data_IF_188588744438
#
_entry.id   IF_188588744438
#
_cell.length_a   1.000
_cell.length_b   1.000
_cell.length_c   1.000
_cell.angle_alpha   90.00
_cell.angle_beta   90.00
_cell.angle_gamma   90.00
#
_symmetry.space_group_name_H-M   'P 1'
#
loop_
_entity.id
_entity.type
_entity.pdbx_description
1 polymer ?
#
# COMPACT_ATOMS: atom_id res chain seq x y z
N UNK A 1 54.41 -46.14 7.25
CA UNK A 1 53.92 -46.39 8.64
C UNK A 1 52.20 -46.39 8.33
N UNK A 2 51.50 -47.14 8.06
CA UNK A 2 50.06 -46.68 8.21
C UNK A 2 49.87 -47.30 10.07
N UNK A 3 48.67 -47.20 10.40
CA UNK A 3 47.39 -47.32 10.35
C UNK A 3 46.25 -46.35 10.71
N UNK A 4 44.88 -46.22 10.10
CA UNK A 4 43.95 -46.38 10.83
C UNK A 4 43.09 -45.93 11.43
N UNK A 5 41.87 -44.85 10.70
CA UNK A 5 40.29 -44.67 11.15
C UNK A 5 39.68 -45.37 12.68
N UNK A 6 38.26 -44.15 12.89
CA UNK A 6 37.94 -44.56 12.91
C UNK A 6 37.11 -43.67 13.29
N UNK A 7 35.63 -43.08 13.05
CA UNK A 7 34.19 -42.17 12.95
C UNK A 7 33.87 -42.81 14.35
N UNK A 8 33.22 -41.29 14.33
CA UNK A 8 32.40 -41.16 15.33
C UNK A 8 31.73 -39.67 15.58
N UNK A 9 30.09 -39.70 14.45
CA UNK A 9 28.93 -38.89 14.27
C UNK A 9 28.78 -38.62 15.47
N UNK A 10 28.75 -37.29 15.98
CA UNK A 10 27.24 -36.92 16.75
C UNK A 10 26.87 -35.68 15.92
N UNK A 11 25.42 -35.87 15.55
CA UNK A 11 24.10 -35.00 15.79
C UNK A 11 24.63 -33.82 16.62
N UNK A 12 24.55 -32.86 16.36
CA UNK A 12 24.23 -31.82 17.68
C UNK A 12 22.73 -31.77 17.12
N UNK A 13 21.72 -32.06 17.91
CA UNK A 13 20.44 -31.94 17.87
C UNK A 13 20.10 -30.41 18.95
N UNK A 14 19.60 -29.97 18.44
CA UNK A 14 18.72 -28.70 19.02
C UNK A 14 18.99 -28.75 20.59
N UNK A 15 19.33 -27.82 21.30
CA UNK A 15 19.28 -27.72 22.65
C UNK A 15 19.74 -26.22 23.11
N UNK A 16 19.48 -24.92 23.25
CA UNK A 16 19.97 -23.93 23.96
C UNK A 16 19.95 -24.55 25.43
N UNK A 17 21.18 -24.33 25.96
CA UNK A 17 21.33 -24.41 27.78
C UNK A 17 21.51 -23.06 27.81
N UNK A 18 20.44 -22.53 28.82
CA UNK A 18 20.84 -21.26 29.52
C UNK A 18 22.19 -21.63 30.63
N UNK A 19 23.17 -20.79 30.62
CA UNK A 19 23.53 -20.73 31.61
C UNK A 19 23.28 -19.90 32.76
N UNK A 20 22.73 -20.85 33.43
CA UNK A 20 21.90 -20.29 34.66
C UNK A 20 23.20 -19.81 35.87
N UNK A 21 23.35 -18.69 36.22
CA UNK A 21 24.70 -19.01 37.57
C UNK A 21 24.06 -18.81 38.79
N UNK A 22 24.43 -20.09 39.41
CA UNK A 22 24.40 -20.68 40.35
C UNK A 22 23.54 -19.60 41.65
N UNK A 23 23.84 -18.38 41.66
CA UNK A 23 23.64 -17.45 42.66
C UNK A 23 22.61 -16.77 42.58
N UNK A 24 21.96 -17.16 41.94
CA UNK A 24 20.37 -16.28 41.64
C UNK A 24 19.09 -17.28 42.00
N UNK A 25 19.46 -17.99 42.36
CA UNK A 25 18.01 -19.01 43.08
C UNK A 25 17.51 -18.49 44.16
N UNK A 26 16.27 -17.93 43.97
CA UNK A 26 15.59 -17.43 44.76
C UNK A 26 15.27 -18.19 46.47
N UNK A 27 15.06 -17.32 47.06
CA UNK A 27 15.47 -17.66 48.94
C UNK A 27 13.92 -17.87 49.21
N UNK A 28 13.33 -19.51 48.80
CA UNK A 28 12.51 -19.80 48.96
C UNK A 28 11.50 -20.23 50.59
N UNK A 29 10.68 -19.41 51.26
CA UNK A 29 9.72 -19.05 52.38
C UNK A 29 8.89 -20.13 52.48
N UNK A 30 8.55 -20.81 53.76
CA UNK A 30 7.04 -21.57 53.98
C UNK A 30 6.97 -20.92 55.23
N UNK A 31 5.84 -22.10 56.15
CA UNK A 31 5.45 -22.00 57.29
C UNK A 31 6.60 -22.11 58.33
N UNK A 32 7.86 -22.71 57.90
CA UNK A 32 8.97 -23.38 58.86
C UNK A 32 9.96 -22.79 58.50
N UNK A 33 10.06 -21.85 57.63
CA UNK A 33 11.65 -21.05 57.36
C UNK A 33 11.19 -19.61 56.92
N UNK A 34 11.26 -18.64 57.60
CA UNK A 34 11.33 -17.46 58.04
C UNK A 34 12.00 -16.84 57.04
N UNK A 35 11.41 -15.49 56.19
CA UNK A 35 12.75 -14.69 55.12
C UNK A 35 13.86 -13.87 56.48
N UNK A 36 14.89 -13.58 56.10
CA UNK A 36 15.85 -12.45 56.37
C UNK A 36 15.15 -11.26 56.86
N UNK A 37 15.74 -10.92 57.59
CA UNK A 37 15.56 -9.69 58.19
C UNK A 37 15.23 -8.23 57.16
N UNK A 38 14.01 -7.64 56.98
CA UNK A 38 13.62 -6.78 55.69
C UNK A 38 13.05 -7.07 54.30
N UNK A 39 12.77 -8.59 54.66
CA UNK A 39 12.20 -8.82 53.61
C UNK A 39 11.10 -9.83 54.56
N UNK A 40 9.48 -9.94 53.41
CA UNK A 40 8.42 -10.97 53.46
C UNK A 40 8.51 -11.94 52.78
N UNK A 41 7.66 -13.09 52.74
CA UNK A 41 7.31 -13.96 52.45
C UNK A 41 6.34 -13.94 51.17
N UNK A 42 6.13 -14.08 49.61
CA UNK A 42 5.09 -13.75 48.34
C UNK A 42 5.62 -15.23 47.76
N UNK A 43 4.08 -15.27 48.12
CA UNK A 43 4.29 -16.63 47.10
C UNK A 43 5.33 -17.74 47.42
N UNK A 44 5.43 -18.06 48.75
CA UNK A 44 6.76 -18.87 48.75
C UNK A 44 8.21 -18.73 48.20
N UNK A 45 8.29 -17.09 47.64
CA UNK A 45 9.54 -16.33 47.92
C UNK A 45 9.63 -15.41 49.05
N UNK A 46 11.09 -15.29 49.24
CA UNK A 46 11.34 -14.07 49.91
C UNK A 46 11.26 -12.86 49.00
N UNK A 47 10.48 -11.84 49.47
CA UNK A 47 10.92 -10.19 48.89
C UNK A 47 10.80 -9.09 49.73
N UNK A 48 11.62 -8.15 49.24
CA UNK A 48 11.81 -7.02 50.51
C UNK A 48 10.29 -6.46 50.71
N UNK A 49 10.30 -5.79 52.09
CA UNK A 49 8.88 -5.27 52.48
C UNK A 49 8.71 -3.84 51.63
N UNK A 50 7.60 -3.57 50.79
CA UNK A 50 6.96 -2.37 50.35
C UNK A 50 6.37 -2.36 51.78
N UNK A 51 6.35 -1.37 52.62
CA UNK A 51 5.00 -0.47 53.29
C UNK A 51 4.64 0.58 52.69
N UNK A 52 3.86 0.94 52.63
CA UNK A 52 3.05 1.60 51.97
C UNK A 52 3.22 3.24 51.43
N UNK A 53 2.69 3.89 50.52
CA UNK A 53 2.85 4.60 49.78
C UNK A 53 3.54 5.61 49.91
N UNK A 54 4.32 6.48 49.81
CA UNK A 54 4.98 7.97 49.85
C UNK A 54 5.30 8.19 48.65
N UNK A 55 5.15 9.94 48.35
CA UNK A 55 5.70 10.61 47.54
C UNK A 55 7.52 10.68 47.75
N UNK A 56 7.85 10.21 46.79
CA UNK A 56 9.45 9.88 46.43
C UNK A 56 10.35 10.82 47.84
N UNK A 57 10.44 10.51 48.01
CA UNK A 57 11.89 10.84 49.17
C UNK A 57 13.58 10.39 48.34
N UNK A 58 13.55 11.68 48.08
CA UNK A 58 14.84 11.57 47.08
C UNK A 58 15.05 12.30 46.07
N UNK A 59 14.49 13.33 46.10
CA UNK A 59 14.23 14.32 44.55
C UNK A 59 15.35 15.39 45.15
N UNK A 60 15.87 16.37 44.41
CA UNK A 60 16.69 17.11 44.53
C UNK A 60 16.22 18.40 43.59
N UNK A 61 15.63 19.63 44.19
CA UNK A 61 14.92 20.39 43.23
C UNK A 61 15.72 20.75 41.98
N UNK A 62 15.62 20.63 40.76
CA UNK A 62 16.03 21.04 39.46
C UNK A 62 15.68 21.55 38.51
N UNK A 63 16.63 22.37 37.32
CA UNK A 63 15.53 22.87 36.02
C UNK A 63 15.87 21.99 34.83
N UNK A 64 15.77 20.32 35.34
CA UNK A 64 15.88 19.98 33.69
C UNK A 64 14.49 19.62 33.41
N UNK A 65 13.99 19.37 32.59
CA UNK A 65 12.54 18.77 32.03
C UNK A 65 12.28 17.84 32.26
N UNK A 66 10.87 17.67 33.01
CA UNK A 66 10.47 16.24 32.93
C UNK A 66 10.18 15.47 32.06
N UNK A 67 10.34 13.92 32.55
CA UNK A 67 10.18 12.81 31.43
C UNK A 67 8.73 12.50 31.75
N UNK A 68 7.99 11.98 30.96
CA UNK A 68 6.83 11.18 31.08
C UNK A 68 6.91 10.10 31.58
N UNK A 69 7.15 9.88 32.75
CA UNK A 69 6.88 8.60 33.64
C UNK A 69 6.39 8.28 35.12
N UNK A 70 5.24 9.38 35.38
CA UNK A 70 4.58 9.81 36.34
C UNK A 70 5.36 10.05 38.00
N UNK A 71 6.47 10.24 37.58
CA UNK A 71 7.19 10.95 38.30
C UNK A 71 7.61 12.35 38.27
N UNK A 72 8.25 13.35 39.77
CA UNK A 72 8.43 14.41 39.59
C UNK A 72 9.96 14.73 39.19
N UNK A 73 10.20 14.55 38.26
CA UNK A 73 11.96 14.33 38.41
C UNK A 73 12.56 15.92 38.20
N UNK A 74 11.97 16.55 38.71
CA UNK A 74 12.52 18.60 38.77
C UNK A 74 12.42 18.61 40.07
N UNK A 75 11.48 18.05 40.96
CA UNK A 75 10.86 18.31 42.36
C UNK A 75 10.13 19.25 42.51
N UNK A 76 9.59 19.94 41.35
CA UNK A 76 8.75 21.33 41.76
C UNK A 76 7.17 21.24 41.97
N UNK A 77 7.05 19.50 42.62
CA UNK A 77 5.60 19.62 43.23
C UNK A 77 4.47 19.52 42.16
N UNK A 78 5.01 19.15 40.60
CA UNK A 78 4.18 18.95 39.24
C UNK A 78 4.99 17.39 38.68
N UNK A 79 4.30 16.88 38.33
CA UNK A 79 4.24 15.53 37.86
C UNK A 79 4.01 15.80 36.52
N UNK A 80 4.71 15.42 35.51
CA UNK A 80 4.86 15.10 33.96
C UNK A 80 4.79 16.94 33.75
N UNK A 81 4.71 17.90 33.78
CA UNK A 81 4.82 19.04 33.78
C UNK A 81 4.69 19.56 32.16
N UNK A 82 4.27 20.16 31.32
CA UNK A 82 4.77 20.44 30.24
C UNK A 82 3.82 19.66 29.17
N UNK A 83 3.95 18.33 29.81
CA UNK A 83 2.98 17.24 28.54
C UNK A 83 1.91 17.50 28.61
N UNK A 84 0.79 18.36 28.69
CA UNK A 84 -0.70 18.26 28.83
C UNK A 84 -0.52 20.08 27.78
N UNK A 85 -0.88 20.11 26.29
CA UNK A 85 -0.87 21.22 25.75
C UNK A 85 -2.01 21.61 25.61
N UNK A 86 -2.81 21.04 25.61
CA UNK A 86 -4.51 22.21 25.65
C UNK A 86 -4.99 22.02 26.74
N UNK A 87 -4.32 21.46 27.94
CA UNK A 87 -4.79 22.41 29.39
C UNK A 87 -6.45 21.72 30.07
N UNK A 88 -6.43 20.45 29.37
CA UNK A 88 -7.49 19.73 29.62
C UNK A 88 -7.13 18.69 31.09
N UNK A 89 -6.13 18.63 31.95
CA UNK A 89 -5.28 17.74 32.91
C UNK A 89 -5.20 16.42 32.93
N UNK A 90 -5.27 15.77 31.47
CA UNK A 90 -4.62 14.77 31.03
C UNK A 90 -3.10 15.18 30.28
N UNK A 91 -2.17 14.14 30.86
CA UNK A 91 -0.96 14.03 29.63
C UNK A 91 -0.93 12.93 28.54
N UNK A 92 -0.45 13.56 27.48
CA UNK A 92 -0.63 12.78 26.33
C UNK A 92 0.35 11.33 26.46
N UNK A 93 0.99 10.98 27.72
CA UNK A 93 1.58 10.41 27.87
C UNK A 93 1.18 9.48 29.06
N UNK A 94 0.66 10.56 30.13
CA UNK A 94 -0.30 10.01 31.34
C UNK A 94 0.90 9.19 32.68
N UNK A 95 1.89 9.11 32.90
CA UNK A 95 3.23 8.46 33.16
C UNK A 95 3.33 7.46 32.91
N UNK A 96 3.47 7.76 31.31
CA UNK A 96 3.39 5.55 30.74
C UNK A 96 2.35 4.97 30.51
N UNK A 97 0.84 5.44 30.93
CA UNK A 97 -0.10 4.23 31.25
C UNK A 97 -0.53 4.76 30.08
N UNK A 98 -0.66 3.77 28.81
CA UNK A 98 -1.67 4.10 27.79
C UNK A 98 -2.86 3.57 27.83
N UNK A 99 -3.56 3.53 28.94
CA UNK A 99 -4.56 3.21 28.94
C UNK A 99 -6.09 4.92 29.90
N UNK A 100 -5.25 5.35 29.85
CA UNK A 100 -5.32 6.73 30.29
C UNK A 100 -4.43 8.12 29.95
N UNK A 101 -3.87 7.47 28.80
CA UNK A 101 -3.15 8.98 28.36
C UNK A 101 -4.09 9.72 27.29
N UNK A 102 -3.53 11.16 27.53
CA UNK A 102 -4.80 11.93 26.36
C UNK A 102 -4.32 11.19 25.17
N UNK A 103 -5.24 10.90 24.22
CA UNK A 103 -5.53 10.50 22.36
C UNK A 103 -5.03 11.67 21.59
N UNK A 104 -5.60 13.26 22.13
CA UNK A 104 -4.73 14.08 21.36
C UNK A 104 -4.41 15.35 22.61
N UNK A 105 -3.57 15.21 22.56
CA UNK A 105 -2.69 16.58 23.20
C UNK A 105 -3.03 18.08 22.73
N UNK A 106 -3.57 18.32 21.60
CA UNK A 106 -4.24 19.67 21.08
C UNK A 106 -5.26 19.60 21.09
N UNK A 107 -6.21 18.90 21.65
CA UNK A 107 -8.07 19.05 21.63
C UNK A 107 -8.35 18.77 22.86
N UNK A 108 -8.66 19.77 23.71
CA UNK A 108 -9.56 19.13 25.08
C UNK A 108 -10.67 18.65 25.52
N UNK A 109 -11.22 18.62 24.01
CA UNK A 109 -12.32 17.52 23.64
C UNK A 109 -12.07 16.19 23.59
N UNK A 110 -10.82 15.76 23.69
CA UNK A 110 -10.62 14.41 22.94
C UNK A 110 -9.48 13.90 24.46
N UNK A 111 -10.00 13.27 25.34
CA UNK A 111 -9.42 13.03 26.64
C UNK A 111 -10.51 11.93 27.55
N UNK A 112 -9.60 10.95 28.34
CA UNK A 112 -9.49 9.77 28.94
C UNK A 112 -11.20 9.95 29.73
N UNK A 113 -12.54 9.59 29.47
CA UNK A 113 -13.62 10.29 30.54
C UNK A 113 -14.21 10.88 30.43
N UNK A 114 -13.70 11.37 28.68
CA UNK A 114 -15.10 12.63 28.53
C UNK A 114 -16.43 11.97 27.94
N UNK A 115 -17.20 12.53 27.85
CA UNK A 115 -18.51 11.63 26.97
C UNK A 115 -18.85 12.00 25.76
N UNK A 116 -18.77 10.94 24.80
CA UNK A 116 -18.49 10.88 23.52
C UNK A 116 -19.76 11.67 22.75
N UNK A 117 -19.46 12.35 21.85
CA UNK A 117 -20.14 12.98 20.75
C UNK A 117 -20.08 12.80 19.74
N UNK A 118 -20.93 13.46 18.77
CA UNK A 118 -21.47 12.44 17.72
C UNK A 118 -20.30 13.21 16.27
N UNK A 119 -18.91 13.25 16.52
CA UNK A 119 -18.50 13.86 15.89
C UNK A 119 -17.36 13.27 15.17
N UNK A 120 -17.11 11.96 15.00
CA UNK A 120 -16.46 10.59 14.75
C UNK A 120 -14.93 11.11 15.13
N UNK A 121 -15.05 11.30 16.61
CA UNK A 121 -13.52 11.26 17.16
C UNK A 121 -13.96 10.09 18.32
N UNK A 122 -13.21 9.61 18.42
CA UNK A 122 -12.84 9.23 20.22
C UNK A 122 -12.56 10.15 21.06
N UNK A 123 -13.40 10.59 21.85
CA UNK A 123 -13.59 11.98 22.68
C UNK A 123 -13.18 11.67 23.71
N UNK A 124 -13.69 10.56 24.57
CA UNK A 124 -13.45 9.84 25.53
C UNK A 124 -11.57 8.60 25.92
N UNK A 125 -11.37 8.83 25.08
CA UNK A 125 -10.11 7.64 24.55
C UNK A 125 -10.16 6.39 25.13
N UNK A 126 -11.12 5.46 24.50
CA UNK A 126 -11.25 4.21 25.17
C UNK A 126 -11.02 3.62 23.75
N UNK A 127 -10.82 4.16 22.59
CA UNK A 127 -10.28 3.17 21.32
C UNK A 127 -11.52 2.99 20.81
N UNK A 128 -12.56 3.49 20.75
CA UNK A 128 -13.90 2.87 20.30
C UNK A 128 -14.10 5.06 19.99
N UNK A 129 -15.58 4.50 18.88
CA UNK A 129 -15.37 6.17 18.31
C UNK A 129 -17.10 6.06 18.20
N UNK A 130 -17.72 7.31 18.88
CA UNK A 130 -18.99 7.28 19.23
C UNK A 130 -19.66 6.20 19.95
N UNK A 131 -19.20 5.66 20.24
CA UNK A 131 -20.11 4.44 20.99
C UNK A 131 -21.53 4.17 22.22
N UNK A 132 -21.20 5.36 22.51
CA UNK A 132 -22.14 6.01 23.83
C UNK A 132 -23.18 7.64 23.34
N UNK A 133 -23.27 7.75 22.26
CA UNK A 133 -23.66 8.87 21.40
C UNK A 133 -25.08 8.75 21.49
N UNK A 134 -25.24 7.92 21.64
CA UNK A 134 -26.76 7.72 20.37
C UNK A 134 -28.48 6.61 21.66
N UNK A 135 -28.94 7.58 22.18
CA UNK A 135 -30.25 6.85 23.03
C UNK A 135 -30.83 5.59 22.29
N UNK A 136 -30.74 4.67 22.92
CA UNK A 136 -31.92 3.66 21.80
C UNK A 136 -31.59 2.89 20.75
N UNK A 137 -30.27 2.84 20.99
CA UNK A 137 -29.49 1.99 19.25
C UNK A 137 -29.17 2.97 18.26
N UNK A 138 -29.59 3.85 18.04
CA UNK A 138 -29.18 5.10 17.02
C UNK A 138 -27.21 4.34 16.22
N UNK A 139 -27.63 4.95 14.95
CA UNK A 139 -26.06 5.10 14.74
C UNK A 139 -25.73 6.69 14.58
N UNK A 140 -24.37 6.51 14.89
CA UNK A 140 -23.91 7.98 15.03
C UNK A 140 -23.30 8.16 13.60
N UNK A 141 -23.99 9.77 12.78
CA UNK A 141 -23.61 10.09 11.77
C UNK A 141 -22.88 11.25 11.70
N UNK A 142 -21.19 10.81 12.12
CA UNK A 142 -20.58 12.14 11.64
C UNK A 142 -20.45 13.19 10.75
N UNK A 143 -20.89 12.76 9.83
CA UNK A 143 -20.98 13.72 8.84
C UNK A 143 -22.41 15.26 8.86
N UNK A 144 -23.17 14.39 9.62
CA UNK A 144 -24.47 15.24 9.93
C UNK A 144 -24.96 15.71 11.64
N UNK A 145 -23.59 15.37 11.85
CA UNK A 145 -23.26 15.93 13.44
C UNK A 145 -24.11 15.35 14.41
N UNK A 146 -25.21 14.12 14.27
CA UNK A 146 -25.92 14.11 15.19
C UNK A 146 -26.66 12.14 14.61
N UNK A 147 -27.09 11.83 15.80
CA UNK A 147 -27.54 10.72 15.27
C UNK A 147 -29.28 9.94 14.50
N UNK A 148 -28.35 9.53 13.88
CA UNK A 148 -29.49 8.76 13.15
C UNK A 148 -30.40 7.81 13.79
N UNK A 149 -31.56 8.00 13.22
CA UNK A 149 -32.77 6.78 13.96
C UNK A 149 -32.06 5.05 13.19
N UNK A 150 -31.66 4.56 14.63
CA UNK A 150 -31.49 3.03 13.67
C UNK A 150 -32.14 2.72 12.76
N UNK A 151 -31.73 1.69 11.41
CA UNK A 151 -31.92 1.48 10.32
C UNK A 151 -33.06 0.66 10.77
N UNK A 152 -34.61 1.18 10.32
CA UNK A 152 -35.57 -0.01 10.14
C UNK A 152 -35.23 -1.66 9.77
N UNK A 153 -34.62 -1.33 8.64
CA UNK A 153 -34.32 -3.08 8.37
C UNK A 153 -33.02 -3.44 9.07
N UNK A 154 -32.36 -3.13 9.75
CA UNK A 154 -31.49 -3.76 10.77
C UNK A 154 -32.69 -5.02 11.66
N UNK A 155 -33.57 -4.89 11.95
CA UNK A 155 -34.47 -5.60 12.29
C UNK A 155 -34.90 -7.21 11.41
N UNK A 156 -34.42 -7.25 9.88
CA UNK A 156 -35.37 -8.00 9.67
C UNK A 156 -36.82 -7.86 9.20
N UNK A 157 -37.25 -6.63 9.20
CA UNK A 157 -38.83 -6.53 9.55
C UNK A 157 -40.09 -7.11 8.40
N UNK A 158 -38.89 -7.90 7.32
CA UNK A 158 -39.99 -8.19 6.08
C UNK A 158 -39.66 -10.06 6.34
N UNK A 159 -40.65 -10.79 6.27
CA UNK A 159 -41.03 -11.89 5.89
C UNK A 159 -39.91 -12.36 4.52
N UNK A 160 -40.12 -13.83 4.28
CA UNK A 160 -39.62 -14.89 3.70
C UNK A 160 -39.87 -14.48 2.21
N UNK A 161 -39.04 -14.01 1.37
CA UNK A 161 -39.46 -13.52 0.14
C UNK A 161 -39.58 -11.87 0.32
N UNK A 162 -39.39 -11.38 0.81
CA UNK A 162 -38.99 -9.74 0.84
C UNK A 162 -37.98 -8.83 1.65
N UNK A 163 -37.35 -8.76 0.75
CA UNK A 163 -36.36 -7.53 1.19
C UNK A 163 -36.81 -5.92 2.04
N UNK A 164 -36.34 -5.37 3.33
CA UNK A 164 -36.38 -4.29 3.50
C UNK A 164 -35.62 -3.10 2.48
N UNK A 165 -36.49 -2.34 1.91
CA UNK A 165 -36.04 -1.19 1.29
C UNK A 165 -36.07 0.39 2.39
N UNK A 166 -35.11 1.19 2.77
CA UNK A 166 -35.44 2.51 3.41
C UNK A 166 -36.17 3.19 2.90
N UNK A 167 -37.49 3.95 2.86
CA UNK A 167 -37.92 5.06 2.70
C UNK A 167 -38.39 5.73 3.30
N UNK A 168 -38.92 6.94 2.83
CA UNK A 168 -39.16 8.75 3.69
C UNK A 168 -40.33 7.99 3.38
N UNK A 169 -41.41 7.43 4.25
CA UNK A 169 -42.42 6.86 4.50
C UNK A 169 -43.02 7.07 6.21
N UNK A 170 -44.14 6.49 6.43
CA UNK A 170 -44.37 7.13 7.96
C UNK A 170 -44.17 6.10 8.65
N UNK A 171 -43.54 4.75 7.87
CA UNK A 171 -42.72 3.70 8.93
C UNK A 171 -41.26 3.73 8.44
N UNK A 172 -40.49 4.56 7.91
CA UNK A 172 -39.33 4.23 7.30
C UNK A 172 -38.68 3.21 6.30
N UNK A 173 -39.37 2.47 6.16
CA UNK A 173 -39.59 1.44 4.90
C UNK A 173 -40.17 1.07 4.51
N UNK A 174 -40.27 0.02 3.61
CA UNK A 174 -41.01 -0.67 1.86
C UNK A 174 -40.29 -2.20 2.43
N UNK A 175 -41.13 -3.02 2.50
CA UNK A 175 -40.59 -4.41 2.09
C UNK A 175 -41.14 -4.64 0.82
N UNK A 176 -40.16 -4.94 -0.30
CA UNK A 176 -40.05 -5.15 -1.42
C UNK A 176 -40.02 -6.71 -1.62
N UNK A 177 -40.73 -7.48 -2.57
CA UNK A 177 -40.49 -8.87 -2.57
C UNK A 177 -38.89 -8.80 -3.62
N UNK A 178 -38.33 -9.85 -2.50
CA UNK A 178 -37.26 -10.02 -3.33
C UNK A 178 -37.35 -10.50 -4.39
N UNK A 179 -36.55 -10.05 -5.55
CA UNK A 179 -36.52 -10.02 -7.19
C UNK A 179 -35.20 -11.38 -7.27
N UNK A 180 -36.23 -12.31 -7.21
CA UNK A 180 -34.95 -13.92 -7.38
C UNK A 180 -34.43 -13.81 -8.59
N UNK A 181 -34.44 -12.73 -9.63
CA UNK A 181 -33.53 -12.15 -10.54
C UNK A 181 -32.70 -10.94 -10.39
N UNK A 182 -32.26 -10.59 -9.07
CA UNK A 182 -31.49 -9.05 -8.48
C UNK A 182 -30.49 -10.00 -8.22
N UNK A 183 -29.37 -9.63 -9.20
CA UNK A 183 -27.90 -10.43 -9.74
C UNK A 183 -26.88 -9.97 -8.44
N UNK A 184 -27.26 -9.18 -7.44
CA UNK A 184 -26.25 -8.99 -6.09
C UNK A 184 -26.81 -10.17 -5.42
N UNK A 185 -28.13 -10.79 -5.31
CA UNK A 185 -28.43 -12.37 -4.23
C UNK A 185 -27.34 -13.07 -4.61
N UNK A 186 -26.61 -14.26 -3.88
CA UNK A 186 -26.06 -15.11 -3.74
C UNK A 186 -26.19 -16.33 -4.55
N UNK A 187 -25.77 -17.13 -5.44
CA UNK A 187 -26.02 -17.78 -6.73
C UNK A 187 -26.84 -17.15 -7.49
N UNK A 188 -27.22 -15.85 -8.18
CA UNK A 188 -27.74 -15.52 -9.54
C UNK A 188 -26.67 -14.61 -10.08
N UNK A 189 -26.33 -15.24 -11.39
CA UNK A 189 -25.10 -15.32 -11.99
C UNK A 189 -26.10 -14.09 -12.97
N UNK A 190 -25.51 -13.26 -13.97
CA UNK A 190 -25.42 -12.72 -15.18
C UNK A 190 -25.53 -13.64 -16.00
N UNK A 191 -26.71 -13.18 -17.18
CA UNK A 191 -26.51 -14.51 -18.23
C UNK A 191 -25.25 -13.63 -19.58
N UNK A 192 -24.33 -14.58 -19.54
CA UNK A 192 -23.57 -14.83 -20.66
C UNK A 192 -22.32 -13.90 -20.20
N UNK A 193 -21.76 -12.65 -20.86
CA UNK A 193 -20.62 -11.24 -19.94
C UNK A 193 -21.48 -10.29 -19.70
N UNK A 194 -22.67 -10.45 -19.58
CA UNK A 194 -23.37 -8.88 -18.71
C UNK A 194 -22.36 -9.11 -16.93
N UNK A 195 -22.67 -7.62 -16.64
CA UNK A 195 -22.18 -7.37 -15.25
C UNK A 195 -23.48 -7.14 -14.37
N UNK A 196 -23.53 -7.80 -12.95
CA UNK A 196 -24.28 -6.70 -12.32
C UNK A 196 -24.29 -5.41 -12.04
N UNK A 197 -25.74 -4.36 -12.29
CA UNK A 197 -25.25 -3.02 -11.92
C UNK A 197 -25.70 -2.53 -10.72
N UNK A 198 -24.97 -1.47 -10.07
CA UNK A 198 -25.63 -1.48 -9.03
C UNK A 198 -26.54 -0.93 -8.39
N UNK A 199 -28.03 -0.91 -9.42
CA UNK A 199 -29.55 -1.90 -9.09
C UNK A 199 -29.80 -2.90 -9.28
N UNK A 200 -28.81 -3.54 -9.35
CA UNK A 200 -29.22 -5.21 -9.19
C UNK A 200 -29.80 -6.02 -10.74
N UNK A 201 -29.37 -5.20 -11.49
CA UNK A 201 -29.26 -5.26 -13.21
C UNK A 201 -28.62 -6.04 -13.61
N UNK A 202 -29.29 -6.94 -14.36
CA UNK A 202 -27.95 -7.54 -15.53
C UNK A 202 -27.45 -6.36 -16.62
N UNK A 203 -26.41 -5.97 -16.87
CA UNK A 203 -26.53 -4.87 -18.17
C UNK A 203 -25.16 -5.58 -18.66
N UNK A 204 -24.94 -5.29 -19.97
CA UNK A 204 -24.11 -5.65 -21.36
C UNK A 204 -22.99 -4.54 -20.60
N UNK A 205 -21.75 -5.24 -20.86
CA UNK A 205 -20.19 -4.53 -20.54
C UNK A 205 -20.17 -3.80 -21.28
N UNK A 206 -19.20 -2.37 -20.73
CA UNK A 206 -18.94 -0.82 -21.55
C UNK A 206 -17.60 -1.35 -22.62
N UNK A 207 -18.13 -1.02 -23.00
CA UNK A 207 -17.41 -0.87 -24.17
C UNK A 207 -15.75 0.47 -23.88
N UNK A 208 -14.55 0.45 -24.63
CA UNK A 208 -14.10 1.20 -23.99
C UNK A 208 -14.18 2.73 -23.97
N UNK A 209 -13.66 3.91 -22.99
CA UNK A 209 -14.21 4.77 -23.17
C UNK A 209 -15.69 5.20 -22.47
N UNK A 210 -16.13 3.93 -22.45
CA UNK A 210 -17.31 4.10 -21.61
C UNK A 210 -17.47 4.54 -20.01
N UNK A 211 -18.31 5.35 -19.28
CA UNK A 211 -18.45 5.76 -18.10
C UNK A 211 -18.22 4.16 -17.43
N UNK A 212 -17.55 3.96 -15.92
CA UNK A 212 -17.33 3.22 -15.17
C UNK A 212 -17.24 3.52 -13.40
N UNK A 213 -17.27 2.49 -12.98
CA UNK A 213 -17.50 2.40 -11.14
C UNK A 213 -16.51 1.24 -10.35
N UNK A 214 -16.66 0.10 -11.33
CA UNK A 214 -15.83 -1.16 -11.52
C UNK A 214 -15.21 -1.69 -12.08
N UNK A 215 -14.17 -2.24 -12.40
CA UNK A 215 -13.50 -2.89 -13.43
C UNK A 215 -14.56 -4.04 -13.86
N UNK A 216 -15.40 -4.48 -13.47
CA UNK A 216 -16.39 -5.89 -13.97
C UNK A 216 -17.08 -5.38 -14.85
N UNK A 217 -17.55 -3.44 -15.01
CA UNK A 217 -18.63 -2.96 -15.74
C UNK A 217 -17.80 -3.27 -17.24
N UNK A 218 -16.39 -2.74 -17.21
CA UNK A 218 -15.72 -2.64 -19.22
C UNK A 218 -15.92 -3.97 -19.31
N UNK A 219 -16.08 -4.36 -20.63
CA UNK A 219 -15.56 -5.42 -21.54
C UNK A 219 -14.21 -5.93 -21.47
N UNK A 220 -13.68 -5.15 -21.87
CA UNK A 220 -12.05 -5.49 -21.65
C UNK A 220 -11.45 -4.68 -20.57
N UNK A 221 -10.21 -5.15 -20.33
CA UNK A 221 -9.23 -4.50 -18.88
C UNK A 221 -9.87 -3.99 -17.42
N UNK A 222 -10.20 -2.31 -17.54
CA UNK A 222 -9.89 -1.93 -15.88
C UNK A 222 -11.03 -0.66 -16.04
N UNK A 223 -11.97 -0.25 -15.04
CA UNK A 223 -11.97 1.20 -15.00
C UNK A 223 -11.05 2.20 -14.24
N UNK A 224 -10.36 2.89 -15.22
CA UNK A 224 -9.67 3.83 -15.02
C UNK A 224 -9.87 5.05 -14.03
N UNK A 225 -9.57 5.50 -13.10
CA UNK A 225 -9.19 6.44 -12.41
C UNK A 225 -8.71 7.72 -12.80
N UNK A 226 -9.36 9.35 -12.97
CA UNK A 226 -8.75 10.16 -14.23
C UNK A 226 -7.15 10.33 -12.76
N UNK A 227 -7.85 10.37 -11.67
CA UNK A 227 -6.50 10.76 -10.71
C UNK A 227 -5.33 9.85 -10.60
N UNK A 228 -5.57 8.70 -10.85
CA UNK A 228 -4.70 8.01 -11.21
C UNK A 228 -3.64 8.11 -12.24
N UNK A 229 -4.77 8.73 -14.06
CA UNK A 229 -4.22 9.00 -15.09
C UNK A 229 -3.42 10.56 -15.11
N UNK A 230 -3.48 10.87 -13.82
CA UNK A 230 -2.57 12.58 -13.83
C UNK A 230 -3.91 13.51 -14.65
N UNK A 231 -4.90 13.00 -15.08
CA UNK A 231 -5.87 14.24 -15.63
C UNK A 231 -7.10 14.74 -14.99
N UNK A 232 -7.35 15.95 -15.47
CA UNK A 232 -8.62 16.96 -14.67
C UNK A 232 -9.93 16.45 -15.35
N UNK A 233 -10.01 15.18 -15.14
CA UNK A 233 -11.49 14.86 -15.65
C UNK A 233 -12.35 14.06 -14.28
N UNK A 234 -13.60 14.35 -14.29
CA UNK A 234 -13.81 13.92 -12.97
C UNK A 234 -14.72 12.52 -13.09
N UNK A 235 -14.68 11.35 -14.35
CA UNK A 235 -15.41 10.30 -14.36
C UNK A 235 -14.44 9.92 -15.27
N UNK A 236 -14.61 8.23 -14.75
CA UNK A 236 -13.86 7.30 -14.33
C UNK A 236 -14.21 6.44 -15.85
N UNK A 237 -13.38 5.81 -16.58
CA UNK A 237 -13.83 5.44 -18.05
C UNK A 237 -13.00 4.11 -18.13
N UNK A 238 -13.54 2.96 -19.20
CA UNK A 238 -12.89 1.89 -19.50
C UNK A 238 -11.63 1.75 -20.18
N UNK A 239 -10.93 1.18 -19.58
CA UNK A 239 -9.82 1.55 -20.40
C UNK A 239 -9.41 0.51 -20.28
N UNK A 240 -7.71 0.29 -20.87
CA UNK A 240 -6.63 -1.22 -20.45
C UNK A 240 -5.50 -0.74 -20.96
N UNK A 241 -4.82 -1.54 -20.35
CA UNK A 241 -3.32 -1.59 -20.40
C UNK A 241 -2.25 -1.32 -21.73
N UNK A 242 -1.63 -0.90 -22.39
CA UNK A 242 -1.24 -0.80 -23.76
C UNK A 242 0.12 -0.56 -23.62
N UNK A 243 0.97 -0.96 -24.32
CA UNK A 243 2.58 -1.13 -24.70
C UNK A 243 2.95 -0.16 -25.82
N UNK A 244 2.34 -0.13 -26.81
CA UNK A 244 2.65 0.32 -28.06
C UNK A 244 1.39 1.49 -28.54
N UNK A 245 1.33 2.55 -29.35
CA UNK A 245 0.14 2.69 -30.03
C UNK A 245 -0.65 2.11 -30.65
N UNK A 246 -0.44 0.64 -31.18
CA UNK A 246 -1.06 -0.20 -31.56
C UNK A 246 -1.96 -0.94 -30.73
N UNK A 247 -1.76 -0.76 -29.69
CA UNK A 247 -2.38 -1.62 -28.66
C UNK A 247 -3.73 -0.38 -28.36
N UNK A 248 -3.84 0.34 -29.01
CA UNK A 248 -5.10 1.44 -28.72
C UNK A 248 -5.73 1.26 -29.62
N UNK A 249 -7.11 1.51 -29.85
CA UNK A 249 -8.14 1.75 -30.69
C UNK A 249 -7.88 2.67 -31.42
N UNK A 250 -7.85 3.08 -32.71
CA UNK A 250 -7.60 4.66 -33.43
C UNK A 250 -8.03 6.04 -33.04
N UNK A 251 -8.88 5.84 -31.69
CA UNK A 251 -9.28 7.14 -31.63
C UNK A 251 -9.08 6.85 -30.08
N UNK A 252 -8.32 6.14 -29.57
CA UNK A 252 -7.50 6.27 -28.33
C UNK A 252 -6.01 6.73 -28.49
N UNK A 253 -5.34 7.08 -27.33
CA UNK A 253 -3.88 7.07 -27.64
C UNK A 253 -3.02 5.62 -26.37
N UNK A 254 -2.36 5.69 -26.51
CA UNK A 254 -1.65 4.55 -25.45
C UNK A 254 -1.24 5.94 -24.65
N UNK A 255 -1.49 6.21 -23.44
CA UNK A 255 -0.95 7.34 -23.02
C UNK A 255 -0.12 6.94 -21.49
N UNK A 256 1.00 7.59 -21.10
CA UNK A 256 1.80 7.27 -20.14
C UNK A 256 1.80 8.43 -18.79
N UNK A 257 1.20 8.78 -18.23
CA UNK A 257 0.79 9.86 -17.25
C UNK A 257 2.08 9.23 -15.86
N UNK A 258 3.30 8.98 -16.53
CA UNK A 258 4.56 8.75 -15.57
C UNK A 258 4.25 7.57 -15.08
N UNK A 259 4.97 7.44 -13.98
CA UNK A 259 4.71 6.06 -12.80
C UNK A 259 4.76 4.94 -13.70
N UNK A 260 5.32 4.61 -14.92
CA UNK A 260 5.87 3.20 -15.42
C UNK A 260 4.06 2.27 -15.75
N UNK A 261 3.43 3.27 -16.07
CA UNK A 261 2.11 2.39 -16.32
C UNK A 261 1.18 3.22 -17.66
N UNK A 262 1.03 2.56 -18.10
CA UNK A 262 0.65 2.95 -19.53
C UNK A 262 -1.35 2.26 -19.64
N UNK A 263 -2.07 3.13 -20.46
CA UNK A 263 -3.69 3.24 -20.60
C UNK A 263 -4.10 3.71 -21.58
N UNK A 264 -5.25 2.94 -22.76
CA UNK A 264 -5.50 3.47 -23.49
C UNK A 264 -6.60 4.82 -23.12
N UNK A 265 -6.04 5.61 -23.50
CA UNK A 265 -6.83 7.19 -23.04
C UNK A 265 -7.64 7.40 -24.30
N UNK A 266 -9.27 7.81 -24.63
CA UNK A 266 -9.69 8.80 -26.07
C UNK A 266 -9.07 10.15 -26.12
N UNK A 267 -8.36 9.74 -27.20
CA UNK A 267 -8.01 11.35 -27.51
C UNK A 267 -8.65 12.93 -27.25
N UNK A 268 -10.06 12.64 -27.06
CA UNK A 268 -10.58 13.70 -26.37
C UNK A 268 -10.72 14.31 -25.29
N UNK A 269 -9.93 13.28 -23.98
CA UNK A 269 -9.82 13.50 -23.00
C UNK A 269 -8.48 13.94 -22.78
N UNK A 270 -7.35 14.36 -23.84
CA UNK A 270 -5.97 14.78 -23.65
C UNK A 270 -6.20 15.77 -24.18
N UNK A 271 -6.79 16.17 -24.90
CA UNK A 271 -7.45 17.90 -26.04
C UNK A 271 -6.04 17.19 -26.84
N UNK A 272 -5.99 16.09 -27.81
CA UNK A 272 -4.94 15.79 -28.42
C UNK A 272 -5.47 15.99 -29.98
N UNK A 273 -4.98 17.14 -30.52
CA UNK A 273 -5.88 17.84 -31.80
C UNK A 273 -5.49 16.67 -32.61
N UNK A 274 -6.58 16.99 -34.43
CA UNK A 274 -6.12 16.09 -35.24
C UNK A 274 -5.53 16.27 -35.68
N UNK A 275 -4.06 15.04 -36.22
CA UNK A 275 -3.04 16.05 -36.79
C UNK A 275 -1.76 15.43 -36.07
N UNK A 276 -1.56 15.18 -34.58
CA UNK A 276 -0.41 14.73 -34.43
C UNK A 276 0.62 14.30 -34.71
N UNK A 277 2.12 14.05 -34.84
CA UNK A 277 2.72 13.23 -35.49
C UNK A 277 3.32 11.91 -35.03
N UNK A 278 3.70 11.51 -35.60
CA UNK A 278 4.11 10.01 -35.67
C UNK A 278 5.53 9.50 -34.84
N UNK A 279 5.82 8.76 -34.13
CA UNK A 279 7.40 8.98 -33.36
C UNK A 279 8.23 9.25 -35.08
N UNK A 280 9.01 10.07 -34.30
CA UNK A 280 10.52 10.46 -35.05
C UNK A 280 9.88 11.66 -35.36
N UNK A 281 8.89 12.23 -35.81
CA UNK A 281 8.29 13.66 -36.22
C UNK A 281 9.04 14.32 -34.94
N UNK A 282 9.44 15.76 -36.12
CA UNK A 282 9.73 17.03 -34.96
C UNK A 282 8.36 17.30 -34.41
N UNK A 283 8.71 17.88 -33.27
CA UNK A 283 7.94 18.40 -31.54
C UNK A 283 8.34 19.15 -31.39
N UNK A 284 7.47 20.46 -31.17
CA UNK A 284 8.03 21.67 -30.44
C UNK A 284 7.66 21.55 -28.68
N UNK A 285 6.39 20.27 -28.46
CA UNK A 285 5.51 20.33 -27.57
C UNK A 285 4.74 18.45 -27.49
N UNK A 286 4.23 18.18 -26.38
CA UNK A 286 3.59 16.96 -26.36
C UNK A 286 2.65 16.69 -27.32
N UNK A 287 1.17 17.81 -27.04
CA UNK A 287 0.11 17.65 -27.52
C UNK A 287 0.28 17.81 -29.96
N UNK A 288 1.66 17.92 -30.12
CA UNK A 288 2.10 17.73 -31.37
C UNK A 288 2.08 16.27 -31.87
N UNK A 289 2.27 15.43 -30.66
CA UNK A 289 2.88 14.05 -31.10
C UNK A 289 1.32 12.80 -30.77
N UNK A 290 1.46 12.17 -31.70
CA UNK A 290 0.37 11.03 -31.17
C UNK A 290 0.22 10.26 -30.11
N UNK A 291 1.33 9.64 -29.46
CA UNK A 291 1.81 9.53 -27.83
C UNK A 291 1.53 10.52 -27.10
N UNK A 292 1.08 11.96 -27.56
CA UNK A 292 1.71 12.98 -26.55
C UNK A 292 2.48 12.94 -25.42
N UNK A 293 3.57 12.45 -26.17
CA UNK A 293 4.90 12.55 -25.68
C UNK A 293 6.37 13.06 -26.70
N UNK A 294 6.68 14.59 -26.68
CA UNK A 294 7.54 14.88 -27.11
C UNK A 294 9.33 15.17 -26.64
N UNK A 295 9.93 14.46 -26.96
CA UNK A 295 11.19 13.79 -25.98
C UNK A 295 12.29 14.41 -27.09
N UNK A 296 13.36 15.42 -26.38
CA UNK A 296 14.08 16.51 -27.51
C UNK A 296 14.12 16.55 -28.45
N UNK A 297 12.37 17.13 -28.86
CA UNK A 297 11.95 17.83 -29.91
C UNK A 297 11.93 16.54 -31.08
N UNK A 298 11.36 15.67 -30.70
CA UNK A 298 10.99 14.53 -31.38
C UNK A 298 9.94 13.50 -30.76
N UNK A 299 8.48 13.21 -31.65
CA UNK A 299 7.90 12.31 -31.00
C UNK A 299 7.95 10.82 -30.49
N UNK A 300 7.66 10.81 -29.42
CA UNK A 300 8.09 9.22 -28.81
C UNK A 300 7.06 8.38 -29.34
N UNK A 301 7.31 7.19 -29.49
CA UNK A 301 6.12 5.96 -28.99
C UNK A 301 6.21 5.10 -27.86
N UNK A 302 5.73 5.14 -26.68
CA UNK A 302 5.69 4.40 -26.13
C UNK A 302 5.95 3.14 -25.91
N UNK A 303 6.68 2.41 -24.96
CA UNK A 303 7.08 1.47 -24.92
C UNK A 303 7.15 0.53 -23.28
N UNK A 304 6.98 -0.48 -23.44
CA UNK A 304 6.91 -1.13 -22.27
C UNK A 304 8.21 -2.07 -21.97
N UNK A 305 8.68 -2.40 -23.05
CA UNK A 305 9.74 -2.96 -23.18
C UNK A 305 11.01 -2.95 -24.19
N UNK A 306 11.79 -3.97 -24.63
CA UNK A 306 12.13 -3.77 -26.02
C UNK A 306 11.49 -4.40 -26.76
N UNK A 307 10.91 -5.21 -26.75
CA UNK A 307 10.15 -5.93 -27.67
C UNK A 307 8.95 -5.27 -28.59
N UNK A 308 8.36 -3.93 -27.67
CA UNK A 308 7.65 -3.04 -27.74
C UNK A 308 7.91 -2.17 -29.09
N UNK A 309 9.68 -2.16 -29.32
CA UNK A 309 9.77 -1.20 -29.95
C UNK A 309 10.72 -1.34 -31.14
N UNK A 310 9.84 -2.91 -31.73
CA UNK A 310 10.27 -3.00 -33.26
C UNK A 310 11.91 -2.91 -33.81
N UNK A 311 12.68 -3.38 -32.51
CA UNK A 311 14.58 -3.12 -33.25
C UNK A 311 15.09 -1.98 -32.72
N UNK A 312 14.05 -1.12 -32.17
CA UNK A 312 14.92 0.06 -31.42
C UNK A 312 14.95 -0.52 -29.81
N UNK A 313 15.67 0.64 -28.67
CA UNK A 313 15.56 0.00 -27.38
C UNK A 313 14.69 0.71 -26.47
N UNK A 314 14.01 0.57 -25.60
CA UNK A 314 12.75 0.97 -24.91
C UNK A 314 13.67 1.94 -23.66
N UNK A 315 13.66 2.93 -24.09
CA UNK A 315 14.58 3.99 -22.99
C UNK A 315 13.80 4.65 -22.24
N UNK A 316 14.07 5.46 -21.04
CA UNK A 316 13.61 5.71 -19.91
C UNK A 316 13.65 7.19 -20.59
N UNK A 317 12.94 8.65 -20.52
CA UNK A 317 13.03 9.37 -20.78
C UNK A 317 12.22 10.85 -20.51
N UNK A 318 12.55 11.52 -20.17
CA UNK A 318 12.02 13.15 -19.61
C UNK A 318 11.11 13.77 -20.93
N UNK A 319 9.52 14.24 -20.28
CA UNK A 319 9.24 15.09 -21.14
C UNK A 319 9.51 16.32 -21.38
N UNK A 320 9.62 17.39 -22.67
CA UNK A 320 9.83 18.23 -23.02
C UNK A 320 8.51 19.81 -22.60
N UNK A 321 7.41 18.88 -22.64
CA UNK A 321 5.88 19.59 -22.68
C UNK A 321 5.45 20.71 -21.45
N UNK A 322 4.59 21.56 -21.90
CA UNK A 322 4.14 22.35 -20.99
C UNK A 322 2.71 22.06 -20.02
N UNK A 323 3.12 21.47 -18.45
CA UNK A 323 1.72 20.80 -18.67
C UNK A 323 2.34 19.20 -17.91
N UNK A 324 3.36 18.66 -18.22
CA UNK A 324 3.85 17.20 -18.35
C UNK A 324 5.39 17.37 -17.97
N UNK A 325 6.32 18.37 -18.07
CA UNK A 325 7.38 19.16 -17.85
C UNK A 325 8.18 17.85 -16.80
N UNK A 326 9.32 17.39 -16.68
CA UNK A 326 10.23 16.70 -15.90
C UNK A 326 9.61 15.15 -15.90
N UNK A 327 8.18 15.02 -16.53
CA UNK A 327 7.42 13.67 -16.15
C UNK A 327 8.53 12.34 -16.74
N UNK A 328 8.62 11.59 -16.32
CA UNK A 328 9.29 9.75 -16.82
C UNK A 328 8.29 9.03 -17.29
N UNK A 329 8.72 9.24 -18.92
CA UNK A 329 8.53 8.41 -19.71
C UNK A 329 9.04 7.29 -20.44
N UNK A 330 8.62 6.31 -20.95
CA UNK A 330 9.26 5.20 -21.73
C UNK A 330 8.70 5.35 -23.26
N UNK A 331 10.15 5.63 -23.78
CA UNK A 331 9.70 5.63 -25.41
C UNK A 331 10.29 4.71 -26.12
N UNK A 332 9.78 4.69 -27.19
CA UNK A 332 11.37 3.61 -28.23
C UNK A 332 12.14 4.54 -28.68
N UNK A 333 13.86 4.14 -28.68
CA UNK A 333 14.66 5.32 -28.45
C UNK A 333 16.03 4.81 -28.71
N UNK A 334 17.01 5.22 -28.11
CA UNK A 334 17.98 4.65 -27.64
C UNK A 334 19.07 5.77 -26.73
N UNK A 335 19.59 5.96 -25.83
CA UNK A 335 20.41 6.67 -24.78
C UNK A 335 21.67 6.58 -25.37
N UNK A 336 21.99 5.35 -25.63
CA UNK A 336 23.58 4.65 -25.03
C UNK A 336 23.54 3.42 -25.65
N UNK A 337 24.81 2.44 -25.31
CA UNK A 337 25.30 1.39 -25.63
C UNK A 337 24.82 -0.04 -24.56
N UNK A 338 25.35 0.17 -23.29
CA UNK A 338 24.98 -0.46 -22.28
C UNK A 338 24.19 -1.52 -22.23
N UNK A 339 24.45 -2.73 -22.33
CA UNK A 339 23.28 -3.90 -21.85
C UNK A 339 22.66 -3.71 -20.31
N UNK A 340 21.86 -4.65 -19.95
CA UNK A 340 21.27 -4.57 -18.48
C UNK A 340 22.08 -5.06 -18.31
N UNK A 341 22.74 -4.81 -17.11
CA UNK A 341 23.66 -5.21 -15.87
C UNK A 341 25.35 -4.55 -16.54
N UNK A 342 25.32 -4.42 -17.13
CA UNK A 342 26.76 -4.07 -17.28
C UNK A 342 27.31 -2.53 -16.63
N UNK A 343 28.16 -2.67 -16.32
CA UNK A 343 28.65 -1.05 -15.26
C UNK A 343 28.21 0.01 -16.45
N UNK A 344 28.05 1.10 -15.53
CA UNK A 344 27.99 2.70 -15.58
C UNK A 344 27.90 3.89 -14.82
N UNK A 345 28.35 4.95 -14.91
CA UNK A 345 28.67 6.07 -14.35
C UNK A 345 27.61 6.99 -14.52
N UNK A 346 27.14 7.13 -15.91
CA UNK A 346 26.40 8.02 -16.22
C UNK A 346 25.48 6.95 -17.17
N UNK A 347 23.65 7.90 -16.80
CA UNK A 347 22.76 7.68 -16.96
C UNK A 347 23.38 7.37 -18.96
N UNK A 348 23.60 8.06 -19.82
CA UNK A 348 23.59 8.29 -21.28
C UNK A 348 24.56 6.72 -21.44
N UNK A 349 25.61 6.12 -20.73
CA UNK A 349 26.25 4.98 -21.09
C UNK A 349 25.06 3.79 -21.59
N UNK A 350 24.03 3.59 -20.85
CA UNK A 350 23.01 2.60 -20.95
C UNK A 350 22.17 2.57 -22.28
N UNK A 351 21.80 1.39 -22.55
CA UNK A 351 21.04 1.70 -24.02
C UNK A 351 19.65 2.13 -23.69
N UNK A 352 18.81 1.87 -22.26
CA UNK A 352 17.98 2.30 -21.54
C UNK A 352 17.78 3.96 -21.24
N UNK A 353 18.99 4.37 -21.44
CA UNK A 353 18.93 6.34 -20.64
C UNK A 353 19.09 5.80 -19.16
N UNK A 354 19.14 4.38 -18.66
CA UNK A 354 19.14 4.44 -16.85
C UNK A 354 20.53 3.70 -16.50
N UNK A 355 21.17 4.45 -15.54
CA UNK A 355 22.56 3.86 -14.91
C UNK A 355 21.72 3.38 -13.53
N UNK A 356 21.92 2.49 -12.92
CA UNK A 356 21.02 2.61 -11.44
C UNK A 356 22.76 2.86 -10.71
N UNK A 357 22.32 3.48 -9.71
CA UNK A 357 23.72 3.58 -8.54
C UNK A 357 24.02 2.17 -7.73
N UNK A 358 25.32 1.50 -7.57
CA UNK A 358 25.22 0.88 -6.66
C UNK A 358 25.78 1.52 -5.10
N UNK A 359 25.83 1.25 -4.01
CA UNK A 359 25.94 1.58 -2.55
C UNK A 359 27.64 1.27 -2.88
N UNK A 360 28.14 0.57 -3.51
CA UNK A 360 29.82 0.52 -3.27
C UNK A 360 30.42 -0.27 -4.61
N UNK A 361 29.80 0.40 -5.61
CA UNK A 361 30.56 0.05 -6.83
C UNK A 361 29.92 1.23 -7.79
N UNK A 362 30.42 1.12 -9.13
CA UNK A 362 30.23 1.83 -10.26
C UNK A 362 28.52 0.91 -10.32
N UNK A 363 27.31 1.85 -10.64
CA UNK A 363 25.86 1.20 -11.12
C UNK A 363 26.51 0.45 -12.42
N UNK A 364 25.08 0.41 -12.66
CA UNK A 364 24.63 -1.14 -13.57
C UNK A 364 23.49 -0.26 -14.59
N UNK A 365 23.65 -0.68 -15.63
CA UNK A 365 22.65 -0.17 -16.92
C UNK A 365 21.36 -1.08 -16.28
N UNK A 366 20.40 -0.72 -16.32
CA UNK A 366 18.62 -1.23 -16.34
C UNK A 366 18.24 -1.25 -17.77
N UNK A 367 16.67 -1.35 -17.57
CA UNK A 367 15.96 -1.70 -18.73
C UNK A 367 14.39 -1.32 -18.23
N UNK A 368 13.77 -0.91 -18.70
CA UNK A 368 12.68 -0.97 -18.68
C UNK A 368 11.74 -2.97 -19.06
N UNK A 369 10.86 -3.19 -18.15
CA UNK A 369 10.22 -4.44 -18.53
C UNK A 369 8.69 -4.75 -18.63
N UNK A 370 8.49 -5.85 -18.69
CA UNK A 370 6.88 -6.14 -18.12
C UNK A 370 6.62 -6.85 -17.15
N UNK A 371 7.88 -8.16 -16.94
CA UNK A 371 7.44 -9.14 -15.89
C UNK A 371 9.31 -9.27 -15.97
N UNK A 372 8.91 -10.14 -14.86
CA UNK A 372 10.43 -10.64 -14.39
C UNK A 372 11.03 -11.83 -15.24
N UNK A 373 10.46 -11.98 -16.19
CA UNK A 373 11.27 -12.96 -17.08
C UNK A 373 11.73 -11.86 -18.40
N UNK A 374 11.72 -10.58 -18.02
CA UNK A 374 12.70 -9.88 -19.45
C UNK A 374 13.50 -9.10 -18.75
N UNK A 375 13.99 -9.31 -18.08
CA UNK A 375 15.01 -9.02 -17.09
C UNK A 375 16.56 -9.60 -16.98
N UNK A 376 16.32 -11.03 -17.28
CA UNK A 376 17.43 -12.05 -17.58
C UNK A 376 17.59 -12.21 -15.68
N UNK A 377 18.75 -12.97 -15.77
CA UNK A 377 19.18 -14.34 -14.37
C UNK A 377 19.85 -12.90 -13.72
N UNK A 378 19.31 -12.86 -12.27
CA UNK A 378 19.89 -11.93 -11.47
C UNK A 378 18.65 -10.38 -11.22
N UNK A 379 18.04 -10.06 -11.91
CA UNK A 379 17.05 -9.45 -11.96
C UNK A 379 15.40 -9.65 -11.58
N UNK A 380 15.01 -8.69 -11.15
CA UNK A 380 13.50 -8.51 -11.51
C UNK A 380 13.26 -7.54 -11.49
N UNK A 381 11.75 -7.49 -12.56
CA UNK A 381 10.48 -6.74 -12.89
C UNK A 381 10.11 -5.91 -11.45
N UNK A 382 10.84 -4.85 -11.19
CA UNK A 382 9.51 -3.86 -9.86
C UNK A 382 9.92 -2.35 -10.17
N UNK A 383 8.56 -2.11 -9.48
CA UNK A 383 9.00 -0.06 -9.73
C UNK A 383 9.87 0.15 -8.88
N UNK A 384 10.51 1.10 -9.50
CA UNK A 384 11.59 1.91 -8.49
C UNK A 384 11.88 3.05 -8.98
N UNK A 385 12.23 3.84 -7.79
CA UNK A 385 11.92 5.40 -7.52
C UNK A 385 13.47 5.96 -8.28
N UNK A 386 13.08 6.97 -9.29
CA UNK A 386 14.08 7.31 -9.95
C UNK A 386 14.25 8.79 -9.68
N UNK A 387 14.71 8.82 -8.24
CA UNK A 387 14.48 10.28 -7.42
C UNK A 387 15.71 11.28 -7.82
N UNK A 388 16.85 11.02 -8.79
CA UNK A 388 17.62 11.76 -9.51
C UNK A 388 17.07 12.63 -10.92
N UNK A 389 15.83 11.91 -11.04
CA UNK A 389 15.58 12.38 -12.38
C UNK A 389 14.14 13.08 -11.95
N UNK A 390 13.20 12.33 -11.39
CA UNK A 390 11.99 12.73 -11.02
C UNK A 390 11.74 12.29 -9.13
N UNK A 391 11.80 12.97 -8.40
CA UNK A 391 11.54 12.63 -6.66
C UNK A 391 10.48 11.97 -6.54
N UNK A 392 9.21 12.12 -7.40
CA UNK A 392 7.75 11.54 -7.47
C UNK A 392 7.88 10.53 -8.12
N UNK A 393 8.40 10.29 -9.27
CA UNK A 393 8.47 8.85 -10.15
C UNK A 393 8.82 7.76 -9.48
N UNK A 394 7.95 6.44 -9.92
CA UNK A 394 8.38 5.50 -9.93
C UNK A 394 8.51 4.79 -11.47
N UNK A 395 9.57 4.34 -11.72
CA UNK A 395 9.11 3.70 -13.03
C UNK A 395 9.69 1.62 -12.74
N UNK A 396 9.10 1.04 -13.96
CA UNK A 396 9.18 -0.38 -13.32
C UNK A 396 10.40 -1.09 -14.75
N UNK A 397 11.59 -1.24 -14.13
CA UNK A 397 12.89 -1.55 -14.46
C UNK A 397 13.40 -2.67 -13.82
N UNK A 398 13.99 -2.98 -14.76
CA UNK A 398 14.87 -4.81 -13.84
C UNK A 398 15.98 -4.11 -12.68
N UNK A 399 15.23 -4.74 -11.85
CA UNK A 399 15.98 -4.22 -10.40
C UNK A 399 17.05 -5.40 -10.25
N UNK A 400 18.46 -5.03 -9.57
CA UNK A 400 18.96 -6.02 -9.20
C UNK A 400 18.35 -6.35 -7.83
N UNK A 401 18.02 -8.01 -7.65
CA UNK A 401 17.59 -8.60 -6.68
C UNK A 401 18.94 -9.18 -5.71
N UNK A 402 20.26 -8.31 -5.73
CA UNK A 402 21.16 -9.19 -4.98
C UNK A 402 21.61 -8.02 -3.68
N UNK A 403 21.72 -8.72 -2.57
CA UNK A 403 22.15 -8.32 -1.27
C UNK A 403 23.87 -7.84 -1.84
N UNK A 404 24.63 -7.57 -0.77
CA UNK A 404 26.16 -7.28 -0.67
C UNK A 404 26.73 -8.38 -0.42
N UNK A 405 26.25 -9.84 -0.14
CA UNK A 405 26.39 -11.41 -0.61
C UNK A 405 26.09 -11.44 -1.95
N UNK A 406 25.38 -11.75 -2.82
CA UNK A 406 25.10 -11.85 -3.46
C UNK A 406 23.88 -13.11 -3.14
N UNK A 407 23.00 -13.07 -2.37
CA UNK A 407 22.03 -13.64 -2.15
C UNK A 407 20.49 -12.35 -2.62
N UNK A 408 19.25 -13.62 -3.28
CA UNK A 408 18.42 -12.83 -3.56
C UNK A 408 17.83 -11.91 -2.46
N UNK A 409 17.64 -10.69 -2.49
CA UNK A 409 16.76 -9.61 -1.58
C UNK A 409 15.36 -10.00 -1.48
N UNK A 410 14.97 -10.80 -3.01
CA UNK A 410 13.26 -11.05 -2.28
C UNK A 410 13.39 -12.85 -2.62
N UNK A 411 12.28 -13.39 -2.47
CA UNK A 411 11.45 -14.51 -2.19
C UNK A 411 12.13 -15.35 -3.97
N UNK A 412 11.95 -16.76 -3.78
CA UNK A 412 11.96 -17.73 -5.11
C UNK A 412 11.04 -17.58 -6.10
N UNK A 413 10.02 -17.02 -5.55
CA UNK A 413 8.60 -18.04 -5.58
C UNK A 413 8.05 -17.15 -7.15
N UNK A 414 7.75 -17.78 -8.23
CA UNK A 414 7.44 -17.19 -9.66
C UNK A 414 6.21 -17.29 -9.36
N UNK A 415 5.71 -16.51 -10.66
CA UNK A 415 4.58 -16.03 -10.18
C UNK A 415 3.51 -17.41 -10.36
N UNK A 416 2.19 -17.28 -9.75
CA UNK A 416 1.40 -18.58 -9.35
C UNK A 416 2.06 -19.50 -8.72
N UNK A 417 2.79 -19.23 -7.66
CA UNK A 417 3.35 -20.12 -6.91
C UNK A 417 2.91 -19.96 -5.71
N UNK A 418 2.24 -21.04 -4.15
CA UNK A 418 1.88 -21.07 -3.35
C UNK A 418 3.03 -20.07 -2.49
N UNK A 419 2.42 -19.02 -1.53
CA UNK A 419 3.53 -18.34 -0.54
C UNK A 419 2.10 -17.89 0.86
N UNK A 420 2.60 -17.80 1.38
CA UNK A 420 2.34 -17.33 2.58
C UNK A 420 2.88 -16.33 2.96
N UNK A 421 3.86 -15.22 2.42
CA UNK A 421 4.35 -13.91 2.63
C UNK A 421 4.35 -13.49 1.26
N UNK A 422 4.81 -12.25 1.15
CA UNK A 422 5.45 -11.00 0.12
C UNK A 422 7.02 -11.73 -0.01
N UNK A 423 7.56 -11.97 0.98
CA UNK A 423 9.28 -12.11 0.80
C UNK A 423 9.22 -13.61 0.15
N UNK A 424 8.25 -14.26 -0.24
CA UNK A 424 8.58 -15.53 -0.36
C UNK A 424 8.57 -15.54 -2.00
N UNK A 425 7.84 -14.76 -2.40
CA UNK A 425 7.93 -14.07 -4.26
C UNK A 425 9.33 -13.15 -4.97
N UNK A 426 9.12 -13.62 -5.50
CA UNK A 426 10.40 -12.82 -6.55
C UNK A 426 10.04 -11.48 -6.60
N UNK A 427 8.85 -11.39 -7.02
CA UNK A 427 8.60 -9.67 -7.20
C UNK A 427 8.22 -9.37 -5.77
N UNK A 428 8.06 -10.01 -4.59
CA UNK A 428 7.71 -9.30 -3.45
C UNK A 428 5.86 -8.93 -3.01
N UNK A 429 5.49 -9.78 -3.87
CA UNK A 429 3.85 -9.70 -4.10
C UNK A 429 3.59 -10.87 -3.80
N UNK A 430 2.79 -11.36 -2.74
CA UNK A 430 1.67 -12.37 -2.59
C UNK A 430 0.27 -12.01 -2.39
N UNK A 431 -0.32 -12.09 -3.12
CA UNK A 431 -1.81 -12.20 -3.33
C UNK A 431 -2.54 -13.32 -3.46
N UNK A 432 -3.50 -13.12 -2.29
CA UNK A 432 -4.53 -14.43 -2.06
C UNK A 432 -3.62 -15.51 -2.12
N UNK A 433 -2.52 -15.65 -1.44
CA UNK A 433 -1.78 -16.98 -1.19
C UNK A 433 -1.20 -17.41 -2.66
N UNK A 434 -0.87 -16.52 -3.55
CA UNK A 434 -0.35 -16.97 -4.21
C UNK A 434 0.94 -15.64 -4.82
N UNK A 435 2.07 -15.93 -5.48
CA UNK A 435 2.92 -15.15 -6.11
C UNK A 435 1.97 -14.29 -7.29
N UNK A 436 2.41 -13.21 -7.35
CA UNK A 436 1.69 -12.38 -8.13
C UNK A 436 3.17 -11.80 -9.20
N UNK A 437 3.05 -11.48 -10.05
CA UNK A 437 4.40 -10.30 -10.67
C UNK A 437 4.02 -9.18 -11.66
N UNK A 438 4.79 -8.10 -11.90
CA UNK A 438 4.07 -7.07 -12.87
C UNK A 438 3.77 -7.73 -14.27
N UNK A 439 2.82 -6.73 -14.47
CA UNK A 439 2.64 -6.84 -15.70
C UNK A 439 2.08 -5.41 -16.66
N UNK A 440 2.52 -5.60 -18.12
CA UNK A 440 2.34 -4.56 -19.17
C UNK A 440 0.76 -4.85 -19.83
N UNK A 441 0.29 -6.20 -19.81
CA UNK A 441 -0.91 -6.62 -20.32
C UNK A 441 -1.57 -7.53 -20.09
N UNK A 442 -2.68 -8.16 -20.45
CA UNK A 442 -3.46 -9.21 -20.14
C UNK A 442 -2.73 -10.66 -20.51
N UNK A 443 -1.82 -10.51 -21.22
CA UNK A 443 -0.97 -11.35 -21.99
C UNK A 443 0.24 -12.07 -21.05
N UNK A 444 0.63 -11.46 -20.22
CA UNK A 444 1.51 -11.49 -19.02
C UNK A 444 1.44 -12.06 -18.04
N UNK A 445 -0.11 -11.96 -17.90
CA UNK A 445 -0.45 -12.83 -17.02
C UNK A 445 -0.63 -14.26 -16.94
N UNK A 446 -0.47 -14.89 -15.82
CA UNK A 446 -0.68 -16.46 -16.03
C UNK A 446 -1.91 -16.88 -14.91
N UNK A 447 -2.38 -18.43 -14.90
CA UNK A 447 -3.46 -18.90 -14.50
C UNK A 447 -4.47 -18.44 -13.58
N UNK A 448 -4.81 -17.37 -14.58
CA UNK A 448 -6.46 -16.91 -14.71
C UNK A 448 -6.29 -15.43 -13.93
N UNK A 449 -5.23 -15.35 -13.78
CA UNK A 449 -4.92 -14.01 -13.62
C UNK A 449 -5.19 -12.54 -14.12
N UNK A 450 -5.66 -11.60 -14.16
CA UNK A 450 -5.89 -10.43 -14.74
C UNK A 450 -4.71 -9.05 -14.26
N UNK A 451 -4.18 -8.58 -15.08
CA UNK A 451 -3.55 -7.28 -15.43
C UNK A 451 -4.00 -6.30 -14.59
N UNK A 452 -3.94 -5.65 -13.37
CA UNK A 452 -4.58 -5.19 -13.17
C UNK A 452 -3.89 -3.43 -12.23
N UNK A 453 -4.60 -2.61 -12.03
CA UNK A 453 -4.07 -1.36 -11.45
C UNK A 453 -4.00 -1.61 -10.15
N UNK A 454 -3.12 -1.72 -8.93
CA UNK A 454 -3.20 -1.14 -7.75
C UNK A 454 -2.69 -0.33 -7.70
N UNK A 455 -3.43 0.69 -6.83
CA UNK A 455 -3.31 2.12 -6.84
C UNK A 455 -2.47 1.97 -5.19
N UNK A 456 -1.37 2.82 -5.60
CA UNK A 456 -0.36 3.29 -4.31
C UNK A 456 -0.40 4.81 -4.18
N UNK A 457 0.04 5.70 -2.65
CA UNK A 457 0.02 6.56 -2.81
C UNK A 457 0.37 7.84 -3.89
N UNK A 458 1.11 7.20 -4.47
CA UNK A 458 1.69 7.68 -5.67
C UNK A 458 1.41 7.74 -6.93
N UNK A 459 0.64 6.82 -7.48
CA UNK A 459 0.39 6.17 -8.41
C UNK A 459 -0.45 4.96 -8.45
N UNK A 460 -0.22 4.19 -9.65
CA UNK A 460 -0.87 2.66 -9.92
C UNK A 460 0.38 1.78 -10.50
N UNK A 461 0.13 0.36 -9.79
CA UNK A 461 0.98 -0.77 -9.98
C UNK A 461 1.08 -1.08 -11.15
N UNK A 462 0.98 -1.91 -12.22
CA UNK A 462 0.50 -2.91 -12.44
C UNK A 462 1.19 -4.20 -12.27
N UNK A 463 -0.21 -5.14 -11.67
CA UNK A 463 -0.03 -6.47 -11.06
C UNK A 463 -0.67 -7.55 -11.86
N UNK A 464 -0.26 -8.67 -12.14
CA UNK A 464 -1.34 -10.09 -12.72
C UNK A 464 -2.04 -10.37 -11.08
N UNK A 465 -3.20 -9.31 -10.22
CA UNK A 465 -4.29 -9.99 -9.29
C UNK A 465 -4.87 -10.92 -9.87
N UNK A 466 -5.75 -12.08 -9.26
CA UNK A 466 -6.87 -12.71 -9.48
C UNK A 466 -7.81 -12.37 -9.55
#
# INVERSE_FOLDING_TARGET
MSPKWLWAGLFATLGCSAIVNPEELPILCDEDRACPEGMACLDGTCAPRVEEPQPDAGCEPNDEPELCNGLDDNCNDQVDEGHDVDGDGVTWCNGGNQEGRDCNDHDPLQAPGLEEACDGRDNDCDGRIDEDTCPAGGVCDPVKGGCADADPCEAEPCGEGFACEQRTTDAGFECVPIDDDDCRNEGVECPGDQFCDSNGRCADLRDLGGPCREDAECEEGYCADPQMLRMSVDESFCSRTCCSPDDCPGDFVCWQPGGGFSACVPRVALDLGEGAGAAGSACGGDSECASGACVRGSCGDPCCDGSSCGGQVCEVAITDAEGRNDELVTICGGAGQGEVGSGCVEHGECASGLCVPRDWEDGYCTAPCCASSDCGIGFVCAYVAVTDLDPEAQVRLCWDDMDWLGFPLHGYGDAGDACDSSAECRSDYCENGRCVDTCCSQTDCQGGSTCRVRPVPDGGQLLCLP
#
